data_IF_424658025242
#
_entry.id   IF_424658025242
#
_cell.length_a   1.000
_cell.length_b   1.000
_cell.length_c   1.000
_cell.angle_alpha   90.00
_cell.angle_beta   90.00
_cell.angle_gamma   90.00
#
_symmetry.space_group_name_H-M   'P 1'
#
loop_
_entity.id
_entity.type
_entity.pdbx_description
1 polymer ?
#
# COMPACT_ATOMS: atom_id res chain seq x y z
N UNK A 1 -5.05 -28.43 -44.63
CA UNK A 1 -5.05 -26.87 -44.13
C UNK A 1 -4.90 -26.34 -43.41
N UNK A 2 -4.09 -25.35 -42.93
CA UNK A 2 -4.47 -25.07 -41.02
C UNK A 2 -4.53 -23.57 -41.41
N UNK A 3 -5.58 -23.13 -40.51
CA UNK A 3 -5.86 -21.86 -39.98
C UNK A 3 -5.72 -21.39 -39.10
N UNK A 4 -4.52 -21.32 -37.99
CA UNK A 4 -4.39 -20.72 -36.75
C UNK A 4 -5.01 -19.41 -36.43
N UNK A 5 -5.79 -19.41 -35.60
CA UNK A 5 -6.85 -18.43 -34.98
C UNK A 5 -5.62 -17.81 -34.17
N UNK A 6 -5.00 -16.40 -34.31
CA UNK A 6 -4.01 -16.00 -33.78
C UNK A 6 -4.85 -15.18 -32.31
N UNK A 7 -5.08 -16.11 -31.21
CA UNK A 7 -5.52 -15.12 -30.26
C UNK A 7 -4.61 -13.75 -29.83
N UNK A 8 -4.95 -12.61 -29.90
CA UNK A 8 -3.87 -11.44 -29.33
C UNK A 8 -4.85 -11.28 -28.13
N UNK A 9 -3.70 -11.30 -27.00
CA UNK A 9 -3.90 -11.13 -25.70
C UNK A 9 -4.14 -9.37 -25.77
N UNK A 10 -5.44 -8.65 -25.27
CA UNK A 10 -5.21 -7.08 -25.16
C UNK A 10 -4.29 -6.89 -24.04
N UNK A 11 -3.38 -5.97 -24.46
CA UNK A 11 -2.37 -5.65 -23.53
C UNK A 11 -2.85 -4.98 -21.81
N UNK A 12 -4.10 -4.72 -21.79
CA UNK A 12 -4.77 -3.70 -20.79
C UNK A 12 -5.22 -4.35 -20.20
N UNK A 13 -4.95 -6.20 -19.77
CA UNK A 13 -5.54 -7.35 -19.23
C UNK A 13 -4.36 -7.30 -17.95
N UNK A 14 -4.70 -6.83 -16.83
CA UNK A 14 -3.61 -6.81 -15.45
C UNK A 14 -3.53 -8.56 -15.39
N UNK A 15 -2.47 -8.58 -15.36
CA UNK A 15 -2.10 -9.90 -14.55
C UNK A 15 -3.22 -10.74 -13.64
N UNK A 16 -3.76 -11.63 -13.54
CA UNK A 16 -4.43 -12.25 -12.61
C UNK A 16 -2.99 -12.45 -11.13
N UNK A 17 -3.53 -11.82 -10.17
CA UNK A 17 -2.69 -12.21 -9.04
C UNK A 17 -3.31 -13.45 -9.00
N UNK A 18 -3.30 -14.64 -9.03
CA UNK A 18 -3.38 -16.05 -8.27
C UNK A 18 -2.05 -17.03 -8.51
N UNK A 19 -1.30 -16.82 -7.11
CA UNK A 19 -0.44 -17.90 -6.99
C UNK A 19 -0.72 -19.51 -7.17
N UNK A 20 -0.43 -19.90 -8.13
CA UNK A 20 -0.74 -21.28 -8.76
C UNK A 20 0.34 -22.33 -8.27
N UNK A 21 -0.11 -23.19 -6.88
CA UNK A 21 0.61 -24.06 -7.03
C UNK A 21 0.42 -24.63 -5.60
N UNK A 22 -0.44 -24.51 -4.89
CA UNK A 22 0.14 -25.83 -3.62
C UNK A 22 0.55 -27.07 -3.95
N UNK A 23 1.78 -27.25 -3.25
CA UNK A 23 2.42 -28.49 -3.60
C UNK A 23 1.71 -29.81 -2.60
N UNK A 24 0.64 -30.25 -3.57
CA UNK A 24 -0.27 -31.63 -2.82
C UNK A 24 1.04 -32.67 -2.97
N UNK A 25 1.61 -33.14 -1.39
CA UNK A 25 1.98 -34.97 -1.19
C UNK A 25 0.76 -35.55 -1.29
N UNK A 26 1.38 -36.93 -2.50
CA UNK A 26 0.33 -37.60 -2.35
C UNK A 26 0.94 -39.24 -2.24
N UNK A 27 -0.13 -40.17 -1.03
CA UNK A 27 -1.35 -39.97 -0.32
C UNK A 27 -0.96 -40.68 0.62
N UNK A 28 -2.05 -40.81 1.70
CA UNK A 28 -3.24 -41.97 2.05
C UNK A 28 -3.83 -42.15 3.32
N UNK A 29 -4.62 -42.01 3.60
CA UNK A 29 -6.31 -41.71 3.92
C UNK A 29 -6.79 -42.25 5.41
N UNK A 30 -8.13 -41.58 5.66
CA UNK A 30 -9.40 -41.55 6.30
C UNK A 30 -10.20 -40.75 6.02
N UNK A 31 -11.59 -40.83 6.49
CA UNK A 31 -12.85 -40.47 6.28
C UNK A 31 -13.27 -39.45 7.35
N UNK A 32 -13.72 -38.26 7.73
CA UNK A 32 -14.92 -37.77 8.51
C UNK A 32 -15.08 -36.87 7.82
N UNK A 33 -16.78 -36.65 7.50
CA UNK A 33 -17.00 -35.55 7.28
C UNK A 33 -17.36 -34.07 8.23
N UNK A 34 -16.53 -33.17 8.34
CA UNK A 34 -16.91 -31.96 9.17
C UNK A 34 -18.26 -31.84 9.27
N UNK A 35 -18.91 -32.43 10.41
CA UNK A 35 -20.09 -31.92 10.58
C UNK A 35 -20.36 -30.75 11.43
N UNK A 36 -21.04 -29.89 11.08
CA UNK A 36 -21.47 -28.34 11.85
C UNK A 36 -19.97 -27.74 12.31
N UNK A 37 -19.64 -26.30 11.69
CA UNK A 37 -19.34 -25.47 12.36
C UNK A 37 -19.86 -23.91 11.36
N UNK A 38 -21.26 -23.56 11.95
CA UNK A 38 -21.43 -21.88 11.67
C UNK A 38 -20.83 -21.09 12.65
N UNK A 39 -19.82 -20.56 11.99
CA UNK A 39 -19.40 -19.22 12.87
C UNK A 39 -18.90 -18.46 11.67
N UNK A 40 -19.64 -17.49 10.99
CA UNK A 40 -19.03 -16.48 10.30
C UNK A 40 -18.21 -15.76 10.51
N UNK A 41 -16.40 -15.78 10.06
CA UNK A 41 -15.55 -14.78 10.88
C UNK A 41 -15.97 -13.19 10.74
N UNK A 42 -15.84 -12.62 11.95
CA UNK A 42 -16.16 -11.14 12.32
C UNK A 42 -15.15 -10.38 12.49
N UNK A 43 -14.41 -9.87 11.95
CA UNK A 43 -12.89 -9.33 12.03
C UNK A 43 -12.99 -8.24 13.68
N UNK A 44 -12.21 -8.55 14.08
CA UNK A 44 -11.73 -8.07 15.23
C UNK A 44 -11.47 -6.40 15.00
N UNK A 45 -12.02 -5.39 15.90
CA UNK A 45 -11.85 -3.82 15.36
C UNK A 45 -10.77 -3.76 16.10
N UNK A 46 -9.65 -3.89 15.76
CA UNK A 46 -8.52 -3.56 15.81
C UNK A 46 -8.16 -1.66 17.23
N UNK A 47 -7.82 -1.61 17.98
CA UNK A 47 -7.98 -0.44 18.39
C UNK A 47 -6.30 0.27 17.59
N UNK A 48 -6.50 1.29 16.73
CA UNK A 48 -5.52 1.89 16.25
C UNK A 48 -4.69 2.98 17.35
N UNK A 49 -3.30 2.37 17.64
CA UNK A 49 -2.74 3.52 18.71
C UNK A 49 -1.57 3.50 17.89
N UNK A 50 -1.06 4.97 17.93
CA UNK A 50 0.35 5.26 17.70
C UNK A 50 1.12 5.50 18.57
N UNK A 51 1.91 4.21 19.03
CA UNK A 51 3.02 4.76 19.70
C UNK A 51 3.68 6.34 19.77
N UNK A 52 4.04 6.84 21.08
CA UNK A 52 4.31 8.11 20.86
C UNK A 52 6.06 8.20 20.20
N UNK A 53 6.08 6.95 20.17
CA UNK A 53 7.84 7.45 19.45
C UNK A 53 7.69 7.55 17.96
N UNK A 54 6.26 7.17 17.23
CA UNK A 54 5.82 7.99 15.84
C UNK A 54 5.63 9.36 15.48
N UNK A 55 5.39 9.69 16.95
CA UNK A 55 4.91 11.18 16.79
C UNK A 55 6.62 12.04 16.62
N UNK A 56 6.69 12.72 15.98
CA UNK A 56 7.69 13.85 15.54
C UNK A 56 7.27 14.90 16.24
N UNK A 57 7.63 15.37 17.59
CA UNK A 57 7.74 16.86 18.13
C UNK A 57 8.56 18.08 17.09
N UNK A 58 7.73 18.46 16.23
CA UNK A 58 8.30 19.76 15.49
C UNK A 58 8.48 21.22 16.20
N UNK A 59 9.53 21.27 16.98
CA UNK A 59 10.00 22.48 17.59
C UNK A 59 9.45 23.39 16.74
N UNK A 60 8.73 24.46 17.11
CA UNK A 60 8.60 25.56 15.85
C UNK A 60 9.69 26.28 15.59
N UNK A 61 10.14 26.25 14.51
CA UNK A 61 11.23 27.09 13.82
C UNK A 61 11.26 28.69 14.18
N UNK A 62 11.90 28.99 14.90
CA UNK A 62 11.86 30.19 15.48
C UNK A 62 12.99 30.97 13.92
N UNK A 63 12.32 31.32 13.41
CA UNK A 63 12.97 31.95 11.69
C UNK A 63 13.77 32.76 12.53
N UNK A 64 14.76 33.65 11.88
CA UNK A 64 15.35 34.66 12.27
C UNK A 64 14.04 35.48 11.50
N UNK A 65 14.01 37.11 12.37
CA UNK A 65 12.93 37.92 12.06
C UNK A 65 13.24 38.93 11.08
N UNK A 66 12.05 38.68 9.67
CA UNK A 66 12.56 39.73 8.44
C UNK A 66 13.35 41.16 8.99
N UNK A 67 14.21 41.18 8.86
CA UNK A 67 14.83 42.67 8.82
C UNK A 67 14.56 43.64 8.02
N UNK A 68 14.98 45.03 8.21
CA UNK A 68 14.53 46.15 7.45
C UNK A 68 16.00 46.14 6.94
N UNK A 69 16.93 45.21 7.06
CA UNK A 69 18.40 45.43 5.81
C UNK A 69 17.82 44.33 5.17
N UNK A 70 17.19 43.07 5.34
CA UNK A 70 17.31 42.08 4.48
C UNK A 70 16.06 42.79 3.69
N UNK A 71 15.45 43.71 4.04
CA UNK A 71 14.17 43.98 3.19
C UNK A 71 14.25 45.14 1.92
N UNK A 72 15.76 46.07 2.34
CA UNK A 72 16.22 47.13 1.52
C UNK A 72 16.96 46.25 0.38
N UNK A 73 17.78 45.04 0.65
CA UNK A 73 18.72 44.26 -0.10
C UNK A 73 17.66 43.66 -1.48
N UNK A 74 16.69 42.94 -0.72
CA UNK A 74 15.50 42.54 -1.82
C UNK A 74 14.85 43.57 -2.89
N UNK A 75 14.51 44.92 -2.12
CA UNK A 75 13.66 45.85 -3.14
C UNK A 75 15.17 46.25 -3.84
N UNK A 76 16.15 46.14 -3.44
CA UNK A 76 17.31 46.66 -4.58
C UNK A 76 17.61 45.37 -5.73
N UNK A 77 17.48 43.93 -5.01
CA UNK A 77 17.15 42.71 -5.87
C UNK A 77 16.42 42.85 -7.12
N UNK A 78 14.94 43.39 -6.60
CA UNK A 78 14.06 43.50 -7.66
C UNK A 78 13.98 44.93 -8.69
N UNK A 79 15.08 45.60 -8.47
CA UNK A 79 15.00 47.13 -9.06
C UNK A 79 16.12 47.33 -9.78
N UNK A 80 16.72 46.27 -9.82
CA UNK A 80 18.13 46.17 -10.89
C UNK A 80 17.75 45.61 -11.63
#
# INVERSE_FOLDING_TARGET
EKRLRQQSKDPRTPPSNQPEAEDTPSPSPRTRPPDDLEEGEVEEVCEVSTPPSELLVVEGQAAEPFTTDSALRLIGQQML
#
